data_IF_260508540141
#
_entry.id   IF_260508540141
#
_cell.length_a   1.000
_cell.length_b   1.000
_cell.length_c   1.000
_cell.angle_alpha   90.00
_cell.angle_beta   90.00
_cell.angle_gamma   90.00
#
_symmetry.space_group_name_H-M   'P 1'
#
loop_
_entity.id
_entity.type
_entity.pdbx_description
1 polymer ?
#
# COMPACT_ATOMS: atom_id res chain seq x y z
N UNK A 1 51.87 -44.89 24.39
CA UNK A 1 52.33 -43.39 24.93
C UNK A 1 51.07 -42.59 24.25
N UNK A 2 50.03 -43.00 24.63
CA UNK A 2 49.02 -42.15 23.45
C UNK A 2 47.32 -42.57 24.63
N UNK A 3 47.70 -41.89 25.77
CA UNK A 3 46.50 -42.15 27.16
C UNK A 3 47.11 -40.99 27.94
N UNK A 4 46.40 -39.89 27.47
CA UNK A 4 45.71 -38.90 28.56
C UNK A 4 45.77 -37.40 27.89
N UNK A 5 44.38 -37.44 27.25
CA UNK A 5 43.54 -35.97 27.06
C UNK A 5 42.34 -36.44 26.45
N UNK A 6 41.56 -36.96 27.94
CA UNK A 6 40.25 -37.43 27.29
C UNK A 6 39.65 -36.61 29.01
N UNK A 7 40.11 -35.71 29.81
CA UNK A 7 39.13 -35.32 30.92
C UNK A 7 39.47 -34.09 30.86
N UNK A 8 38.01 -32.96 30.30
CA UNK A 8 38.33 -31.46 30.44
C UNK A 8 37.44 -31.05 29.58
N UNK A 9 36.27 -31.94 28.96
CA UNK A 9 34.96 -31.37 28.39
C UNK A 9 33.55 -31.43 29.02
N UNK A 10 33.62 -32.19 29.73
CA UNK A 10 32.06 -31.64 30.56
C UNK A 10 31.71 -30.83 31.61
N UNK A 11 32.68 -29.36 31.94
CA UNK A 11 32.68 -28.30 32.67
C UNK A 11 32.24 -26.90 32.48
N UNK A 12 31.82 -26.53 30.81
CA UNK A 12 31.26 -25.53 30.38
C UNK A 12 29.84 -25.25 29.74
N UNK A 13 28.96 -26.37 30.24
CA UNK A 13 27.97 -26.12 30.18
C UNK A 13 26.78 -25.48 31.02
N UNK A 14 27.07 -24.99 32.01
CA UNK A 14 26.34 -24.98 32.74
C UNK A 14 26.13 -23.47 33.69
N UNK A 15 27.37 -22.30 33.19
CA UNK A 15 26.69 -20.80 33.16
C UNK A 15 26.41 -19.97 31.86
N UNK A 16 25.13 -20.75 31.43
CA UNK A 16 24.34 -19.24 30.56
C UNK A 16 23.40 -18.59 31.54
N UNK A 17 24.26 -17.25 31.69
CA UNK A 17 23.88 -16.09 32.24
C UNK A 17 22.80 -15.54 31.55
N UNK A 18 21.36 -16.02 31.93
CA UNK A 18 20.94 -14.78 31.56
C UNK A 18 20.53 -13.63 31.50
N UNK A 19 21.67 -12.94 30.30
CA UNK A 19 21.65 -11.42 29.91
C UNK A 19 20.35 -10.75 29.46
N UNK A 20 19.83 -10.22 30.59
CA UNK A 20 18.33 -9.59 30.25
C UNK A 20 18.58 -8.41 29.31
N UNK A 21 17.68 -7.69 28.25
CA UNK A 21 18.29 -6.86 27.48
C UNK A 21 16.76 -5.41 28.48
N UNK A 22 17.70 -4.20 28.65
CA UNK A 22 17.14 -2.91 29.46
C UNK A 22 17.26 -2.02 28.45
N UNK A 23 16.10 -1.32 28.08
CA UNK A 23 15.84 -0.22 27.48
C UNK A 23 16.00 0.83 28.71
N UNK A 24 17.16 2.02 27.76
CA UNK A 24 16.86 3.49 28.71
C UNK A 24 16.59 4.10 27.71
N UNK A 25 16.56 5.23 28.62
CA UNK A 25 16.77 6.67 28.41
C UNK A 25 17.51 7.28 29.19
N UNK A 26 18.42 7.90 28.65
CA UNK A 26 19.87 8.86 28.82
C UNK A 26 20.18 10.43 28.18
N UNK A 27 20.50 11.07 28.63
CA UNK A 27 21.05 12.45 28.53
C UNK A 27 22.42 12.19 28.30
N UNK A 28 23.08 13.14 27.03
CA UNK A 28 23.83 13.33 26.81
C UNK A 28 24.88 14.65 27.15
N UNK A 29 26.32 14.51 26.78
CA UNK A 29 26.76 15.79 27.73
C UNK A 29 26.66 17.01 27.35
N UNK A 30 26.19 17.03 25.91
CA UNK A 30 25.52 18.27 25.35
C UNK A 30 23.79 18.35 25.64
N UNK A 31 22.95 17.92 26.77
CA UNK A 31 21.88 17.95 27.50
C UNK A 31 20.46 16.99 26.75
N UNK A 32 21.23 16.75 24.82
CA UNK A 32 20.03 15.46 24.08
C UNK A 32 19.92 14.50 24.76
N UNK A 33 18.61 14.16 24.57
CA UNK A 33 18.00 12.46 24.86
C UNK A 33 18.18 11.81 24.42
N UNK A 34 18.92 10.30 24.47
CA UNK A 34 19.04 9.47 23.99
C UNK A 34 18.62 8.47 24.68
N UNK A 35 17.97 7.58 23.25
CA UNK A 35 17.70 6.13 23.96
C UNK A 35 18.16 5.02 23.59
N UNK A 36 18.27 4.06 23.86
CA UNK A 36 18.81 3.02 23.61
C UNK A 36 18.32 1.35 24.38
N UNK A 37 19.46 0.49 23.98
CA UNK A 37 19.10 -0.76 25.27
C UNK A 37 20.37 -1.27 25.35
N UNK A 38 20.74 -2.25 26.24
CA UNK A 38 22.26 -2.32 26.88
C UNK A 38 21.84 -3.62 27.52
N UNK A 39 22.53 -4.96 27.11
CA UNK A 39 22.63 -6.07 27.59
C UNK A 39 23.16 -6.09 29.06
N UNK A 40 22.50 -6.74 30.33
CA UNK A 40 23.13 -6.73 31.69
C UNK A 40 22.42 -7.75 32.55
N UNK A 41 23.11 -8.50 33.81
CA UNK A 41 22.57 -9.00 34.03
C UNK A 41 21.62 -8.69 35.09
N UNK A 42 21.44 -6.93 35.80
CA UNK A 42 20.80 -6.53 36.13
C UNK A 42 21.03 -5.14 36.11
N UNK A 43 19.76 -4.25 36.66
CA UNK A 43 19.25 -2.63 36.51
C UNK A 43 20.77 -1.60 36.77
N UNK A 44 21.46 -2.29 38.04
CA UNK A 44 22.47 -1.70 38.29
C UNK A 44 23.70 -1.81 37.76
N UNK A 45 24.19 -2.83 36.89
CA UNK A 45 24.91 -2.88 35.70
C UNK A 45 24.06 -2.30 34.68
N UNK A 46 23.52 -2.25 34.20
CA UNK A 46 22.62 -1.98 33.08
C UNK A 46 23.34 -0.15 33.57
N UNK A 47 23.23 0.66 34.47
CA UNK A 47 23.23 1.84 34.69
C UNK A 47 25.02 2.03 34.81
N UNK A 48 25.80 0.84 35.22
CA UNK A 48 27.50 1.36 35.31
C UNK A 48 27.51 1.63 33.81
N UNK A 49 27.12 -0.12 32.63
CA UNK A 49 27.65 0.35 31.48
C UNK A 49 27.03 1.68 30.51
N UNK A 50 25.98 2.11 30.78
CA UNK A 50 25.06 3.63 30.40
C UNK A 50 26.42 4.67 30.92
N UNK A 51 26.46 4.46 31.71
CA UNK A 51 27.59 5.82 32.24
C UNK A 51 29.43 5.56 31.94
N UNK A 52 29.23 3.96 32.11
CA UNK A 52 30.88 4.20 30.55
C UNK A 52 30.60 4.73 30.03
N UNK A 53 29.48 4.49 29.05
CA UNK A 53 29.30 5.14 27.39
C UNK A 53 29.28 7.09 27.59
N UNK A 54 29.48 6.91 28.58
CA UNK A 54 29.12 8.97 28.67
C UNK A 54 27.70 9.66 28.91
N UNK A 55 26.91 8.66 29.07
CA UNK A 55 25.64 8.92 28.90
C UNK A 55 25.26 8.92 30.63
N UNK A 56 23.89 9.87 31.20
CA UNK A 56 23.23 10.31 32.25
C UNK A 56 22.26 9.44 32.35
N UNK A 57 21.79 8.20 32.75
CA UNK A 57 20.50 7.50 32.83
C UNK A 57 19.81 8.22 33.56
N UNK A 58 18.29 8.76 32.53
CA UNK A 58 17.26 9.13 33.67
C UNK A 58 16.24 8.43 33.88
N UNK A 59 16.39 6.88 32.98
CA UNK A 59 15.37 6.16 33.39
C UNK A 59 15.84 4.56 32.71
N UNK A 60 15.57 3.93 33.60
CA UNK A 60 16.12 2.01 33.39
C UNK A 60 14.36 1.21 33.50
N UNK A 61 14.18 0.55 32.17
CA UNK A 61 13.09 -0.74 32.28
C UNK A 61 13.83 -1.86 31.88
N UNK A 62 13.31 -2.85 32.39
CA UNK A 62 13.37 -4.52 31.46
C UNK A 62 12.37 -4.47 30.28
N UNK A 63 12.64 -4.99 29.15
CA UNK A 63 12.13 -4.64 27.89
C UNK A 63 11.36 -5.66 28.12
N UNK A 64 9.94 -5.27 28.50
CA UNK A 64 8.70 -5.80 28.03
C UNK A 64 8.48 -6.96 26.59
N UNK A 65 8.18 -7.77 26.62
CA UNK A 65 7.73 -8.10 25.30
C UNK A 65 6.70 -7.22 24.46
N UNK A 66 6.25 -6.15 24.89
CA UNK A 66 5.52 -5.40 24.49
C UNK A 66 6.29 -4.01 23.98
N UNK A 67 7.71 -3.91 24.77
CA UNK A 67 8.14 -2.49 24.32
C UNK A 67 9.27 -3.27 23.07
N UNK A 68 9.26 -4.39 22.42
CA UNK A 68 9.78 -3.95 21.32
C UNK A 68 9.14 -3.39 20.20
N UNK A 69 10.18 -2.14 20.09
CA UNK A 69 9.39 -1.56 18.55
C UNK A 69 8.87 -2.38 17.70
N UNK A 70 7.73 -2.77 17.64
CA UNK A 70 6.93 -3.55 16.57
C UNK A 70 7.46 -2.75 15.49
N UNK A 71 8.56 -3.32 14.55
CA UNK A 71 8.95 -2.86 13.30
C UNK A 71 8.02 -3.64 12.73
N UNK A 72 7.30 -3.09 12.28
CA UNK A 72 5.81 -2.75 11.40
C UNK A 72 6.34 -3.05 9.83
N UNK A 73 7.55 -3.85 9.84
CA UNK A 73 7.85 -3.72 8.10
C UNK A 73 7.31 -4.73 7.92
N UNK A 74 6.47 -6.01 8.67
CA UNK A 74 5.76 -6.40 7.69
C UNK A 74 4.88 -6.15 6.74
N UNK A 75 4.48 -4.91 6.56
CA UNK A 75 3.68 -3.64 5.61
C UNK A 75 5.22 -3.08 4.69
N UNK A 76 6.01 -4.43 4.31
CA UNK A 76 6.77 -3.90 3.14
C UNK A 76 7.12 -1.74 3.36
N UNK A 77 8.41 -1.57 2.98
CA UNK A 77 8.79 -0.55 2.61
C UNK A 77 7.26 0.98 1.85
N UNK A 78 6.95 1.52 2.77
CA UNK A 78 5.95 2.39 2.54
C UNK A 78 6.46 3.27 1.10
N UNK A 79 6.49 2.73 -0.22
CA UNK A 79 6.33 3.80 -0.97
C UNK A 79 6.33 5.24 -0.64
N UNK A 80 7.03 6.23 -1.27
CA UNK A 80 6.55 7.68 -1.02
C UNK A 80 5.43 7.90 -2.35
N UNK A 81 4.59 8.58 -1.28
CA UNK A 81 3.36 9.52 -2.18
C UNK A 81 4.08 9.98 -3.58
N UNK A 82 2.99 9.59 -4.27
CA UNK A 82 3.59 10.12 -5.70
C UNK A 82 3.13 11.88 -6.01
N UNK A 83 2.34 12.56 -4.72
CA UNK A 83 2.14 13.73 -4.51
C UNK A 83 3.09 14.17 -3.76
N UNK A 84 4.43 13.89 -3.51
CA UNK A 84 5.26 14.37 -2.21
C UNK A 84 6.55 14.18 -3.60
N UNK A 85 6.26 13.17 -4.66
CA UNK A 85 7.61 13.06 -5.56
C UNK A 85 7.31 14.22 -6.98
N UNK A 86 5.86 14.79 -6.82
CA UNK A 86 5.33 15.56 -7.52
C UNK A 86 6.38 16.47 -7.28
N UNK A 87 5.85 17.62 -5.58
CA UNK A 87 5.90 18.53 -5.69
C UNK A 87 7.86 18.83 -5.33
N UNK A 88 8.15 17.36 -5.11
CA UNK A 88 9.80 17.40 -5.03
C UNK A 88 9.93 17.67 -6.60
N UNK A 89 9.81 17.24 -7.52
CA UNK A 89 10.06 17.45 -9.29
C UNK A 89 9.93 18.50 -9.74
N UNK A 90 9.15 19.31 -8.95
CA UNK A 90 8.48 20.68 -9.21
C UNK A 90 9.22 21.54 -8.52
N UNK A 91 9.43 21.84 -7.32
CA UNK A 91 10.14 22.45 -6.43
C UNK A 91 11.74 21.98 -7.60
N UNK A 92 12.49 20.91 -7.60
CA UNK A 92 13.89 20.78 -8.26
C UNK A 92 13.77 21.84 -9.71
N UNK A 93 12.92 21.09 -10.39
CA UNK A 93 13.08 22.16 -11.73
C UNK A 93 13.08 23.25 -11.34
N UNK A 94 12.41 24.19 -10.73
CA UNK A 94 12.31 25.80 -10.15
C UNK A 94 13.22 25.80 -9.85
N UNK A 95 14.49 25.78 -9.33
CA UNK A 95 15.58 25.47 -8.34
C UNK A 95 16.80 25.58 -9.36
N UNK A 96 16.36 24.91 -10.10
CA UNK A 96 17.47 24.29 -11.47
C UNK A 96 17.51 25.52 -12.62
N UNK A 97 15.89 25.71 -12.47
CA UNK A 97 15.48 26.71 -13.45
C UNK A 97 16.13 28.11 -13.34
N UNK A 98 16.54 28.91 -11.96
CA UNK A 98 16.99 29.91 -11.63
C UNK A 98 18.57 29.53 -11.12
N UNK A 99 19.21 28.75 -12.05
CA UNK A 99 20.41 28.40 -12.05
C UNK A 99 21.17 27.65 -10.78
N UNK A 100 20.35 27.59 -9.67
CA UNK A 100 21.19 27.48 -8.99
C UNK A 100 21.88 26.10 -9.01
N UNK A 101 22.63 25.54 -8.29
CA UNK A 101 23.20 23.93 -8.61
C UNK A 101 23.07 22.98 -8.26
N UNK A 102 22.91 21.86 -8.55
CA UNK A 102 22.45 20.47 -8.34
C UNK A 102 22.84 20.14 -7.02
N UNK A 103 23.59 20.23 -6.47
CA UNK A 103 24.09 20.18 -4.63
C UNK A 103 23.25 21.05 -3.50
N UNK A 104 23.16 22.27 -3.94
CA UNK A 104 22.48 23.04 -3.76
C UNK A 104 21.19 22.93 -3.52
N UNK A 105 20.64 22.79 -4.33
CA UNK A 105 18.86 22.63 -4.76
C UNK A 105 18.84 21.24 -4.09
N UNK A 106 19.72 20.44 -3.72
CA UNK A 106 19.46 19.42 -3.29
C UNK A 106 19.72 19.35 -1.63
N UNK A 107 20.29 20.46 -0.82
CA UNK A 107 20.16 21.28 0.34
C UNK A 107 18.75 21.40 0.84
N UNK A 108 18.84 22.61 -0.38
CA UNK A 108 17.36 23.29 0.32
C UNK A 108 16.29 22.29 0.06
N UNK A 109 15.99 21.41 -0.95
CA UNK A 109 14.80 20.35 -0.71
C UNK A 109 14.81 19.24 0.22
N UNK A 110 15.96 18.73 0.66
CA UNK A 110 16.14 18.29 1.92
C UNK A 110 15.28 18.97 3.17
N UNK A 111 16.35 20.30 3.57
CA UNK A 111 15.36 21.04 4.47
C UNK A 111 14.04 21.44 4.34
N UNK A 112 13.41 21.53 3.36
CA UNK A 112 12.06 22.04 3.20
C UNK A 112 11.09 20.49 2.91
N UNK A 113 11.77 19.19 2.96
CA UNK A 113 11.08 18.08 3.02
C UNK A 113 10.35 17.59 3.97
N UNK A 114 9.11 17.65 4.05
CA UNK A 114 8.54 16.85 5.72
C UNK A 114 8.32 15.70 5.70
N UNK A 115 7.86 14.47 4.36
CA UNK A 115 8.26 13.27 4.07
C UNK A 115 9.63 13.11 4.50
N UNK A 116 9.78 12.45 5.98
CA UNK A 116 11.23 11.71 6.27
C UNK A 116 11.90 10.78 5.59
N UNK A 117 11.66 10.06 4.99
CA UNK A 117 11.63 8.89 4.15
C UNK A 117 12.39 9.67 2.69
N UNK A 118 11.51 10.87 1.90
CA UNK A 118 12.19 11.19 0.97
C UNK A 118 13.24 12.49 1.48
N UNK A 119 13.31 12.93 2.56
CA UNK A 119 14.22 13.77 2.92
C UNK A 119 15.81 12.86 3.29
N UNK A 120 15.53 12.14 3.59
CA UNK A 120 16.40 10.75 4.32
C UNK A 120 17.46 10.57 2.53
N UNK A 121 16.60 9.97 1.45
CA UNK A 121 16.74 10.00 0.25
C UNK A 121 17.34 11.02 -0.28
N UNK A 122 16.61 12.22 -0.24
CA UNK A 122 17.22 13.67 -0.69
C UNK A 122 19.31 13.61 -0.12
N UNK A 123 19.09 13.56 1.15
CA UNK A 123 20.22 13.72 1.82
C UNK A 123 21.37 12.94 1.86
N UNK A 124 21.01 11.62 1.14
CA UNK A 124 22.04 10.62 0.44
C UNK A 124 22.41 10.89 -0.62
N UNK A 125 21.82 11.23 -1.67
CA UNK A 125 21.84 11.57 -3.10
C UNK A 125 22.81 12.49 -2.95
N UNK A 126 22.30 13.40 -2.12
CA UNK A 126 23.08 14.89 -1.91
C UNK A 126 25.29 14.43 -1.71
N UNK A 127 24.90 13.96 -0.89
CA UNK A 127 25.87 13.33 -0.37
C UNK A 127 27.01 12.61 -1.22
N UNK A 128 26.43 11.89 -1.87
CA UNK A 128 26.55 11.13 -3.10
C UNK A 128 27.24 12.09 -4.47
N UNK A 129 26.33 12.80 -4.75
CA UNK A 129 26.95 13.89 -5.80
C UNK A 129 28.06 15.00 -5.26
N UNK A 130 27.80 15.20 -4.08
CA UNK A 130 29.05 15.81 -3.36
C UNK A 130 30.49 14.95 -3.82
N UNK A 131 30.71 13.86 -4.07
CA UNK A 131 31.64 12.81 -3.64
C UNK A 131 31.99 12.95 -5.39
N UNK A 132 31.46 13.77 -6.52
CA UNK A 132 31.37 13.61 -7.68
C UNK A 132 30.07 12.27 -8.51
N UNK A 133 29.93 12.02 -8.08
CA UNK A 133 28.57 10.87 -8.47
C UNK A 133 27.58 11.84 -9.53
N UNK A 134 27.70 10.69 -10.63
CA UNK A 134 25.82 11.34 -11.27
C UNK A 134 24.81 11.56 -10.23
N UNK A 135 24.27 12.41 -10.55
CA UNK A 135 22.14 12.56 -9.69
C UNK A 135 21.83 11.35 -9.96
N UNK A 136 21.83 10.67 -11.51
CA UNK A 136 21.23 9.59 -11.42
C UNK A 136 21.40 8.52 -10.96
N UNK A 137 22.93 8.07 -11.09
CA UNK A 137 23.36 6.83 -10.27
C UNK A 137 23.38 6.77 -9.06
N UNK A 138 23.23 8.14 -8.23
CA UNK A 138 22.87 8.03 -6.83
C UNK A 138 21.83 8.13 -6.33
N UNK A 139 20.91 8.51 -7.53
CA UNK A 139 19.47 8.42 -6.82
C UNK A 139 18.98 6.96 -7.47
N UNK A 140 19.77 6.11 -7.89
CA UNK A 140 19.34 4.60 -8.34
C UNK A 140 19.88 3.72 -7.30
N UNK A 141 20.93 4.48 -6.26
CA UNK A 141 21.05 3.65 -4.70
C UNK A 141 19.81 3.22 -4.17
N UNK A 142 19.10 4.38 -3.76
CA UNK A 142 17.54 4.88 -2.98
C UNK A 142 16.68 4.11 -3.41
N UNK A 143 16.11 3.02 -2.94
CA UNK A 143 14.88 2.58 -3.53
C UNK A 143 13.32 2.78 -3.50
N UNK A 144 13.85 4.56 -2.52
CA UNK A 144 12.65 5.07 -2.17
C UNK A 144 12.51 6.03 -3.81
N UNK A 145 13.19 5.96 -4.79
CA UNK A 145 13.31 6.66 -5.56
C UNK A 145 12.53 5.68 -7.06
N UNK A 146 11.41 5.82 -7.75
CA UNK A 146 10.60 5.30 -8.82
C UNK A 146 12.13 5.25 -9.84
N UNK A 147 12.02 3.91 -10.53
CA UNK A 147 12.47 3.93 -11.89
C UNK A 147 12.56 4.93 -13.01
N UNK A 148 11.28 5.27 -13.25
CA UNK A 148 10.93 6.45 -14.14
C UNK A 148 12.05 7.37 -14.02
N UNK A 149 11.52 8.13 -12.65
CA UNK A 149 12.26 9.34 -12.56
C UNK A 149 13.84 9.21 -12.30
N UNK A 150 14.68 8.54 -12.02
CA UNK A 150 15.96 8.04 -11.88
C UNK A 150 16.19 8.02 -13.93
N UNK A 151 15.50 7.14 -14.61
CA UNK A 151 15.85 7.15 -16.11
C UNK A 151 15.48 8.23 -16.32
N UNK A 152 14.62 9.04 -16.47
CA UNK A 152 13.84 10.54 -16.73
C UNK A 152 15.65 11.56 -16.83
N UNK A 153 15.95 11.55 -15.19
CA UNK A 153 17.19 12.05 -14.88
C UNK A 153 18.29 11.84 -15.64
N UNK A 154 18.63 10.35 -15.74
CA UNK A 154 19.59 9.84 -17.04
C UNK A 154 19.84 10.66 -18.11
N UNK A 155 18.90 10.80 -18.99
CA UNK A 155 18.28 11.14 -19.85
C UNK A 155 18.60 12.59 -19.92
N UNK A 156 18.12 13.44 -18.80
CA UNK A 156 17.84 15.16 -18.82
C UNK A 156 19.84 15.00 -18.42
N UNK A 157 20.26 14.60 -17.60
CA UNK A 157 21.94 14.80 -17.62
C UNK A 157 22.59 14.41 -18.90
N UNK A 158 22.55 13.44 -19.42
CA UNK A 158 23.17 13.32 -20.86
C UNK A 158 22.64 14.42 -21.68
N UNK A 159 21.49 14.58 -22.14
CA UNK A 159 20.73 15.78 -22.75
C UNK A 159 21.35 17.42 -22.58
N UNK A 160 21.94 17.24 -21.12
CA UNK A 160 21.81 18.52 -20.33
C UNK A 160 20.65 19.49 -19.80
N UNK A 161 19.46 18.49 -20.39
CA UNK A 161 17.98 19.18 -19.96
C UNK A 161 17.38 18.67 -18.98
N UNK A 162 18.23 18.57 -17.70
CA UNK A 162 17.62 17.92 -16.23
C UNK A 162 16.46 18.74 -16.01
N UNK A 163 16.30 20.24 -16.35
CA UNK A 163 15.20 21.30 -16.07
C UNK A 163 13.97 20.56 -16.48
N UNK A 164 13.40 20.45 -18.12
CA UNK A 164 12.57 19.70 -18.63
C UNK A 164 12.46 18.32 -18.02
N UNK A 165 13.59 17.58 -17.73
CA UNK A 165 13.27 16.07 -17.40
C UNK A 165 12.39 15.90 -15.96
N UNK A 166 12.54 17.33 -15.42
CA UNK A 166 12.18 17.41 -13.23
C UNK A 166 10.59 17.68 -13.98
N UNK A 167 10.37 18.56 -14.56
CA UNK A 167 9.36 19.13 -15.05
C UNK A 167 8.25 18.25 -15.62
N UNK A 168 8.74 17.35 -16.20
CA UNK A 168 7.72 15.80 -17.09
C UNK A 168 7.28 15.14 -15.85
N UNK A 169 8.80 14.89 -15.10
CA UNK A 169 7.93 14.08 -14.20
C UNK A 169 6.91 14.63 -12.70
N UNK A 170 7.16 16.17 -12.30
CA UNK A 170 6.09 16.75 -12.07
C UNK A 170 4.66 16.52 -12.11
N UNK A 171 4.49 16.87 -13.46
CA UNK A 171 3.32 16.50 -14.19
C UNK A 171 2.60 15.15 -14.30
N UNK A 172 3.60 14.36 -14.51
CA UNK A 172 3.61 12.90 -14.10
C UNK A 172 3.35 11.99 -12.80
N UNK A 173 3.91 12.81 -12.08
CA UNK A 173 3.61 12.14 -10.63
C UNK A 173 2.38 13.13 -10.29
N UNK A 174 1.94 14.44 -10.77
CA UNK A 174 0.71 14.86 -10.34
C UNK A 174 -0.47 14.07 -10.80
N UNK A 175 -0.66 13.55 -12.41
CA UNK A 175 -1.73 12.60 -13.24
C UNK A 175 -1.92 11.59 -12.31
N UNK A 176 -0.55 10.87 -12.06
CA UNK A 176 -0.80 9.43 -10.98
C UNK A 176 -1.32 9.72 -9.49
N UNK A 177 -1.03 11.08 -8.74
CA UNK A 177 -1.76 11.29 -7.50
C UNK A 177 -3.09 11.45 -7.66
N UNK A 178 -3.56 12.05 -8.47
CA UNK A 178 -4.99 12.75 -9.19
C UNK A 178 -5.65 10.99 -9.43
N UNK A 179 -4.99 10.55 -10.41
CA UNK A 179 -5.53 8.90 -10.65
C UNK A 179 -6.43 8.58 -9.27
N UNK A 180 -4.96 7.82 -8.42
CA UNK A 180 -4.81 7.36 -7.04
C UNK A 180 -6.02 7.92 -6.47
N UNK A 181 -6.16 9.59 -6.30
CA UNK A 181 -6.82 10.42 -5.61
C UNK A 181 -8.43 10.25 -5.83
N UNK A 182 -8.69 9.67 -7.05
CA UNK A 182 -9.92 10.27 -7.53
C UNK A 182 -10.87 8.68 -6.81
N UNK A 183 -9.86 7.32 -7.33
CA UNK A 183 -10.15 6.69 -7.00
C UNK A 183 -10.41 6.08 -5.21
N UNK A 184 -9.40 6.47 -4.58
CA UNK A 184 -9.68 6.39 -3.00
C UNK A 184 -10.84 7.17 -2.61
N UNK A 185 -10.94 8.08 -3.19
CA UNK A 185 -12.46 9.25 -2.10
C UNK A 185 -13.46 8.81 -2.79
N UNK A 186 -13.36 8.35 -4.11
CA UNK A 186 -14.85 7.17 -4.18
C UNK A 186 -14.87 6.00 -3.77
N UNK A 187 -14.03 5.69 -3.37
CA UNK A 187 -14.37 3.82 -2.22
C UNK A 187 -14.10 4.56 -0.63
N UNK A 188 -14.11 5.85 -0.24
CA UNK A 188 -14.18 6.56 1.02
C UNK A 188 -15.66 6.21 1.47
N UNK A 189 -16.86 6.78 0.80
CA UNK A 189 -18.25 6.57 0.95
C UNK A 189 -18.63 5.21 1.35
N UNK A 190 -18.46 4.03 0.43
CA UNK A 190 -18.71 3.00 0.51
C UNK A 190 -18.41 2.27 2.34
N UNK A 191 -16.85 2.57 2.38
CA UNK A 191 -16.06 2.23 3.41
C UNK A 191 -16.92 2.67 4.95
N UNK A 192 -16.57 3.68 4.73
CA UNK A 192 -17.55 4.20 5.96
C UNK A 192 -18.94 3.82 6.46
N UNK A 193 -19.94 3.70 5.43
CA UNK A 193 -21.10 3.30 4.79
C UNK A 193 -21.42 1.45 5.65
N UNK A 194 -20.13 0.77 5.29
CA UNK A 194 -20.08 -0.83 5.58
C UNK A 194 -19.23 -0.76 6.89
N UNK A 195 -18.64 0.37 7.54
CA UNK A 195 -18.02 0.33 8.66
C UNK A 195 -19.63 0.51 9.82
N UNK A 196 -20.63 1.84 9.93
CA UNK A 196 -21.42 2.01 10.15
C UNK A 196 -22.59 0.55 10.17
N UNK A 197 -22.95 -0.06 9.33
CA UNK A 197 -23.48 -1.05 8.88
C UNK A 197 -23.39 -2.24 10.10
N UNK A 198 -21.40 -2.30 9.92
CA UNK A 198 -21.65 -3.42 11.15
C UNK A 198 -21.39 -2.75 12.71
N UNK A 199 -21.12 -1.45 12.71
CA UNK A 199 -21.74 -1.08 14.35
C UNK A 199 -23.00 -1.16 14.72
N UNK A 200 -24.15 -0.94 13.79
CA UNK A 200 -25.28 -1.02 13.86
C UNK A 200 -25.51 -2.74 14.33
N UNK A 201 -24.87 -3.77 13.24
CA UNK A 201 -25.22 -4.98 13.70
C UNK A 201 -24.10 -5.83 15.02
N UNK A 202 -23.39 -5.10 15.46
CA UNK A 202 -22.58 -5.47 16.97
C UNK A 202 -23.37 -4.96 17.92
N UNK A 203 -23.74 -3.60 17.87
CA UNK A 203 -24.69 -2.96 18.97
C UNK A 203 -26.13 -4.08 19.53
N UNK A 204 -26.44 -4.39 17.99
CA UNK A 204 -27.80 -5.05 18.30
C UNK A 204 -27.99 -6.39 18.32
N UNK A 205 -26.83 -7.05 18.24
CA UNK A 205 -26.38 -8.24 18.50
C UNK A 205 -25.80 -7.90 20.60
N UNK A 206 -25.39 -7.44 20.83
CA UNK A 206 -24.37 -7.20 22.22
C UNK A 206 -25.40 -6.75 22.77
N UNK A 207 -26.75 -5.79 22.85
CA UNK A 207 -27.12 -4.92 23.75
C UNK A 207 -28.89 -5.34 23.66
N UNK A 208 -29.11 -5.47 22.25
CA UNK A 208 -30.53 -5.38 22.31
C UNK A 208 -31.50 -6.30 21.67
N UNK A 209 -30.71 -7.80 21.56
CA UNK A 209 -31.01 -8.89 21.65
C UNK A 209 -30.94 -9.23 23.10
N UNK A 210 -29.89 -9.51 24.00
CA UNK A 210 -29.89 -10.39 25.13
C UNK A 210 -30.91 -9.58 25.96
N UNK A 211 -31.47 -8.04 25.83
CA UNK A 211 -32.34 -7.77 26.19
C UNK A 211 -33.88 -8.47 26.31
N UNK A 212 -34.36 -8.93 25.04
CA UNK A 212 -35.33 -9.40 24.91
C UNK A 212 -35.32 -10.69 25.73
N UNK A 213 -33.93 -11.45 25.62
CA UNK A 213 -34.19 -12.92 26.22
C UNK A 213 -34.08 -12.64 27.53
N UNK A 214 -33.69 -11.92 28.56
CA UNK A 214 -34.06 -11.70 30.11
C UNK A 214 -35.85 -11.58 30.30
N UNK A 215 -36.67 -11.13 29.04
CA UNK A 215 -38.07 -10.88 29.18
C UNK A 215 -38.40 -12.67 28.97
N UNK A 216 -38.23 -13.04 28.25
CA UNK A 216 -38.33 -14.53 27.81
C UNK A 216 -38.03 -15.51 28.84
N UNK A 217 -37.19 -15.50 29.27
CA UNK A 217 -37.25 -16.68 31.11
C UNK A 217 -37.43 -16.13 32.11
N UNK A 218 -38.05 -15.24 32.41
CA UNK A 218 -38.88 -14.92 33.08
C UNK A 218 -40.43 -15.60 32.91
N UNK A 219 -40.87 -14.99 31.13
CA UNK A 219 -42.05 -16.44 30.54
C UNK A 219 -42.22 -17.93 30.77
N UNK A 220 -40.74 -18.22 31.29
CA UNK A 220 -40.98 -19.84 30.92
C UNK A 220 -41.01 -20.42 29.24
N UNK A 221 -41.34 -19.11 28.33
CA UNK A 221 -41.40 -19.51 26.90
C UNK A 221 -40.89 -20.23 25.93
N UNK A 222 -40.41 -21.21 25.06
CA UNK A 222 -39.94 -21.86 24.61
C UNK A 222 -39.55 -20.60 22.82
N UNK A 223 -38.33 -20.07 22.97
CA UNK A 223 -37.59 -19.51 21.98
C UNK A 223 -37.86 -19.83 20.30
N UNK A 224 -38.67 -18.99 19.70
CA UNK A 224 -38.63 -19.72 17.88
C UNK A 224 -37.34 -19.73 17.44
N UNK A 225 -37.22 -20.42 16.60
CA UNK A 225 -35.79 -21.13 15.53
C UNK A 225 -35.25 -20.20 15.52
N UNK A 226 -35.81 -19.34 14.64
CA UNK A 226 -34.65 -18.12 14.36
C UNK A 226 -34.17 -17.23 15.39
N UNK A 227 -34.90 -16.48 16.51
CA UNK A 227 -34.65 -16.09 17.25
C UNK A 227 -33.00 -16.81 18.36
N UNK A 228 -33.46 -18.28 18.25
CA UNK A 228 -32.40 -18.82 18.79
C UNK A 228 -31.17 -19.27 18.15
N UNK A 229 -31.19 -19.49 16.62
CA UNK A 229 -30.30 -19.37 15.64
C UNK A 229 -29.22 -17.56 15.55
N UNK A 230 -30.33 -16.32 15.73
CA UNK A 230 -29.66 -15.79 15.85
C UNK A 230 -28.96 -15.53 17.29
N UNK A 231 -29.33 -15.66 18.35
CA UNK A 231 -28.92 -16.14 19.59
C UNK A 231 -27.21 -16.48 19.67
N UNK A 232 -27.58 -17.82 19.09
CA UNK A 232 -26.19 -18.34 18.81
C UNK A 232 -25.31 -17.66 18.16
N UNK A 233 -25.79 -17.24 17.29
CA UNK A 233 -25.30 -16.29 16.63
C UNK A 233 -23.99 -15.07 17.20
N UNK A 234 -24.97 -14.60 18.39
CA UNK A 234 -24.31 -13.03 18.99
C UNK A 234 -23.42 -14.18 20.71
N UNK A 235 -24.03 -15.27 20.65
CA UNK A 235 -22.72 -15.83 21.76
C UNK A 235 -21.98 -16.16 21.22
N UNK A 236 -21.63 -16.67 19.76
CA UNK A 236 -20.95 -17.12 19.04
C UNK A 236 -19.91 -15.77 19.08
N UNK A 237 -20.24 -14.97 18.82
CA UNK A 237 -19.49 -13.36 18.39
C UNK A 237 -18.87 -12.84 19.53
N UNK A 238 -19.94 -12.73 20.82
CA UNK A 238 -19.20 -12.24 22.11
C UNK A 238 -18.20 -13.29 22.83
N UNK A 239 -17.95 -14.80 22.66
CA UNK A 239 -17.11 -15.95 23.30
C UNK A 239 -16.29 -15.73 22.28
N UNK A 240 -15.85 -15.80 21.15
CA UNK A 240 -15.31 -15.73 20.14
C UNK A 240 -14.70 -14.60 19.00
N UNK A 241 -15.59 -13.45 19.62
CA UNK A 241 -15.03 -12.24 18.43
C UNK A 241 -13.32 -12.35 18.03
N UNK A 242 -12.52 -12.84 18.87
CA UNK A 242 -11.11 -13.09 18.66
C UNK A 242 -11.00 -13.87 17.74
N UNK A 243 -11.29 -15.20 17.33
CA UNK A 243 -11.42 -16.23 16.72
C UNK A 243 -11.59 -15.52 15.00
N UNK A 244 -12.67 -14.70 15.04
CA UNK A 244 -13.22 -14.37 13.97
C UNK A 244 -12.43 -13.22 13.14
N UNK A 245 -12.10 -12.57 14.26
CA UNK A 245 -10.45 -11.42 13.73
C UNK A 245 -8.99 -12.16 13.92
N UNK A 246 -8.69 -13.34 14.23
CA UNK A 246 -7.69 -13.58 13.68
C UNK A 246 -7.89 -14.66 12.09
N UNK A 247 -9.22 -14.89 12.23
CA UNK A 247 -9.72 -15.35 10.62
C UNK A 247 -9.26 -14.88 9.70
N UNK A 248 -9.70 -13.37 9.50
CA UNK A 248 -9.99 -12.12 9.17
C UNK A 248 -8.65 -11.91 8.62
N UNK A 249 -7.74 -12.01 10.03
CA UNK A 249 -6.21 -11.08 9.70
C UNK A 249 -5.53 -12.31 9.14
N UNK A 250 -5.85 -13.57 9.20
CA UNK A 250 -5.56 -14.81 8.39
C UNK A 250 -5.99 -15.18 6.82
N UNK A 251 -7.13 -14.76 6.39
CA UNK A 251 -7.55 -14.63 5.19
C UNK A 251 -6.94 -13.29 4.71
N UNK A 252 -6.59 -12.42 4.97
CA UNK A 252 -6.19 -11.07 4.71
C UNK A 252 -4.41 -11.22 3.88
N UNK A 253 -3.51 -11.75 5.33
CA UNK A 253 -2.27 -12.41 5.32
C UNK A 253 -2.50 -13.46 4.19
N UNK A 254 -3.10 -14.16 4.15
CA UNK A 254 -3.60 -15.61 3.33
C UNK A 254 -3.42 -15.09 1.87
N UNK A 255 -3.95 -14.48 1.68
CA UNK A 255 -4.32 -13.20 0.04
C UNK A 255 -3.21 -12.61 -0.25
N UNK A 256 -2.17 -12.27 1.14
CA UNK A 256 -1.03 -11.04 0.62
C UNK A 256 -0.10 -12.30 0.56
N UNK A 257 0.12 -12.79 1.31
CA UNK A 257 1.18 -14.24 1.13
C UNK A 257 1.26 -15.23 -0.38
N UNK A 258 -0.10 -15.34 -0.48
CA UNK A 258 -0.22 -15.93 -1.88
C UNK A 258 0.14 -15.00 -3.13
N UNK A 259 -0.69 -13.85 -3.09
CA UNK A 259 -0.25 -12.78 -3.77
C UNK A 259 1.00 -12.33 -4.25
N UNK A 260 2.35 -13.26 -3.26
CA UNK A 260 3.49 -12.53 -3.11
C UNK A 260 4.17 -13.64 -4.31
N UNK A 261 3.57 -14.52 -4.67
CA UNK A 261 4.00 -15.98 -4.91
C UNK A 261 3.65 -15.46 -6.64
N UNK A 262 4.81 -15.71 -7.81
CA UNK A 262 4.59 -15.32 -8.90
C UNK A 262 3.42 -16.07 -9.55
N UNK A 263 2.68 -17.19 -9.10
CA UNK A 263 1.17 -18.02 -9.38
C UNK A 263 0.49 -17.47 -8.63
N UNK A 264 0.58 -17.01 -7.80
CA UNK A 264 -0.85 -16.14 -7.10
C UNK A 264 -1.23 -14.81 -7.65
N UNK A 265 0.10 -14.36 -8.03
CA UNK A 265 -0.01 -13.04 -8.50
C UNK A 265 -0.63 -12.63 -10.00
N UNK A 266 -0.15 -13.58 -10.74
CA UNK A 266 -1.05 -14.01 -12.01
C UNK A 266 -2.38 -14.50 -11.71
N UNK A 267 -2.50 -15.43 -11.23
CA UNK A 267 -4.06 -15.35 -11.17
C UNK A 267 -4.68 -14.23 -10.28
N UNK A 268 -4.52 -13.80 -9.41
CA UNK A 268 -4.99 -12.53 -8.56
C UNK A 268 -5.59 -11.88 -9.65
N UNK A 269 -4.76 -11.01 -10.24
CA UNK A 269 -4.30 -9.87 -11.32
C UNK A 269 -5.61 -10.66 -12.46
N UNK A 270 -5.46 -11.58 -13.10
CA UNK A 270 -6.19 -12.20 -14.06
C UNK A 270 -7.63 -12.48 -13.33
N UNK A 271 -7.93 -12.68 -12.23
CA UNK A 271 -9.26 -12.39 -11.56
C UNK A 271 -9.93 -11.30 -11.36
N UNK A 272 -8.77 -10.06 -10.83
CA UNK A 272 -9.62 -8.75 -10.91
C UNK A 272 -9.97 -8.70 -11.89
N UNK A 273 -9.25 -8.88 -13.07
CA UNK A 273 -9.66 -8.38 -14.69
C UNK A 273 -11.13 -9.11 -15.18
N UNK A 274 -11.38 -10.08 -15.11
CA UNK A 274 -12.69 -10.26 -15.07
C UNK A 274 -13.87 -10.07 -14.18
N UNK A 275 -13.56 -9.37 -13.08
CA UNK A 275 -14.66 -8.75 -12.63
C UNK A 275 -15.19 -7.65 -12.97
N UNK A 276 -16.77 -8.03 -13.28
CA UNK A 276 -17.62 -6.38 -13.88
C UNK A 276 -17.12 -5.44 -13.57
N UNK A 277 -16.94 -4.54 -14.07
CA UNK A 277 -16.75 -2.60 -13.27
C UNK A 277 -15.29 -3.06 -12.99
N UNK A 278 -15.24 -3.44 -12.16
CA UNK A 278 -13.23 -3.44 -11.69
C UNK A 278 -12.40 -4.07 -12.56
N UNK A 279 -12.59 -4.72 -13.25
CA UNK A 279 -11.56 -5.08 -14.75
C UNK A 279 -11.84 -3.69 -15.73
N UNK A 280 -13.05 -3.28 -15.95
CA UNK A 280 -13.20 -2.10 -16.93
C UNK A 280 -12.05 -1.25 -16.33
N UNK A 281 -12.24 -0.97 -14.93
CA UNK A 281 -11.49 0.27 -14.39
C UNK A 281 -10.13 0.06 -14.56
N UNK A 282 -9.91 -0.90 -14.41
CA UNK A 282 -8.66 -1.31 -13.96
C UNK A 282 -7.66 -1.64 -15.65
N UNK A 283 -8.32 -1.95 -16.50
CA UNK A 283 -8.17 -1.83 -18.14
C UNK A 283 -7.80 -0.41 -18.10
N UNK A 284 -8.73 0.42 -17.98
CA UNK A 284 -8.43 2.34 -18.37
C UNK A 284 -7.63 2.47 -17.95
N UNK A 285 -7.34 2.01 -16.54
CA UNK A 285 -5.90 2.91 -15.59
C UNK A 285 -5.09 2.19 -16.02
N UNK A 286 -4.82 0.62 -16.55
CA UNK A 286 -3.62 0.34 -16.88
C UNK A 286 -3.64 1.13 -18.53
N UNK A 287 -4.28 1.24 -19.49
CA UNK A 287 -4.05 2.29 -20.44
C UNK A 287 -3.36 3.78 -20.67
N UNK A 288 -4.48 4.01 -19.47
CA UNK A 288 -4.07 5.93 -19.00
C UNK A 288 -2.59 5.64 -18.46
N UNK A 289 -2.16 4.85 -17.75
CA UNK A 289 -1.27 4.84 -17.28
C UNK A 289 0.55 4.50 -18.14
N UNK A 290 0.15 3.20 -19.04
CA UNK A 290 0.59 2.69 -20.11
C UNK A 290 0.58 4.30 -21.80
N UNK A 291 -0.32 4.73 -21.72
CA UNK A 291 0.06 5.94 -23.14
C UNK A 291 0.47 7.58 -22.11
N UNK A 292 0.41 7.41 -20.63
CA UNK A 292 0.71 8.58 -20.03
C UNK A 292 2.78 8.28 -20.18
N UNK A 293 3.10 7.31 -19.77
CA UNK A 293 3.90 6.94 -19.22
C UNK A 293 5.02 7.19 -20.97
N UNK A 294 4.63 6.19 -21.78
CA UNK A 294 5.33 6.35 -23.29
C UNK A 294 5.47 7.61 -23.77
N UNK A 295 4.18 8.29 -23.78
CA UNK A 295 4.24 10.01 -24.27
C UNK A 295 5.69 10.36 -23.51
N UNK A 296 5.66 10.63 -22.49
CA UNK A 296 6.63 11.07 -21.39
C UNK A 296 8.05 11.27 -21.59
N UNK A 297 8.08 10.11 -21.54
CA UNK A 297 9.34 9.49 -22.05
C UNK A 297 9.90 9.37 -23.52
N UNK A 298 8.93 9.37 -25.10
CA UNK A 298 9.05 9.58 -26.20
C UNK A 298 8.96 11.10 -26.02
N UNK A 299 8.33 11.82 -25.70
CA UNK A 299 8.62 13.27 -25.74
C UNK A 299 9.86 14.09 -25.05
N UNK A 300 10.90 13.67 -24.37
CA UNK A 300 12.02 13.29 -23.76
C UNK A 300 13.19 12.36 -24.54
N UNK A 301 12.78 12.27 -25.66
CA UNK A 301 13.54 12.31 -26.62
C UNK A 301 15.00 10.54 -26.58
N UNK A 302 13.55 9.41 -25.28
CA UNK A 302 13.94 8.50 -25.48
C UNK A 302 13.51 7.39 -26.14
N UNK A 303 14.64 6.35 -26.93
CA UNK A 303 14.56 5.26 -27.75
C UNK A 303 13.19 4.93 -27.52
N UNK A 304 11.98 4.16 -28.06
CA UNK A 304 11.21 3.26 -28.08
C UNK A 304 11.43 2.20 -27.32
N UNK A 305 12.41 1.55 -27.33
CA UNK A 305 12.86 0.22 -27.01
C UNK A 305 12.47 0.88 -25.15
N UNK A 306 13.24 1.59 -24.72
CA UNK A 306 13.71 1.58 -23.62
C UNK A 306 12.55 2.86 -23.02
N UNK A 307 11.69 3.62 -23.69
CA UNK A 307 10.65 3.89 -23.24
C UNK A 307 9.02 2.64 -22.87
N UNK A 308 9.26 1.59 -23.65
CA UNK A 308 8.71 -0.07 -23.49
C UNK A 308 8.97 -0.64 -22.18
N UNK A 309 9.94 -0.46 -22.43
CA UNK A 309 10.89 -1.62 -20.57
C UNK A 309 10.38 -0.38 -19.61
N UNK A 310 10.66 0.61 -19.30
CA UNK A 310 9.95 1.40 -18.53
C UNK A 310 8.72 1.62 -17.95
N UNK A 311 8.12 1.52 -19.46
CA UNK A 311 6.64 1.44 -19.04
C UNK A 311 6.12 0.24 -18.56
N UNK A 312 6.76 -1.06 -18.91
CA UNK A 312 6.39 -2.29 -18.57
C UNK A 312 6.65 -2.33 -17.28
N UNK A 313 7.69 -1.41 -16.81
CA UNK A 313 8.26 -1.86 -15.24
C UNK A 313 7.23 -0.57 -14.17
N UNK A 314 6.45 0.14 -14.82
CA UNK A 314 5.45 0.95 -14.00
C UNK A 314 3.95 0.65 -14.07
N UNK A 315 4.00 -1.36 -14.48
CA UNK A 315 2.25 -1.83 -14.94
C UNK A 315 2.26 -2.38 -13.12
N UNK A 316 0.82 -2.33 -12.99
CA UNK A 316 0.80 -2.40 -11.41
C UNK A 316 0.21 -4.36 -11.95
N UNK A 317 -0.46 -4.60 -12.94
CA UNK A 317 -1.16 -5.83 -13.08
C UNK A 317 0.37 -6.53 -13.96
N UNK A 318 0.31 -7.98 -13.54
CA UNK A 318 1.65 -8.55 -14.31
C UNK A 318 0.75 -9.09 -15.64
N UNK A 319 -0.21 -9.79 -15.97
CA UNK A 319 -0.91 -9.62 -17.06
C UNK A 319 0.37 -8.21 -18.67
N UNK A 320 -0.35 -6.95 -18.00
CA UNK A 320 0.07 -5.64 -18.35
C UNK A 320 1.70 -5.93 -18.94
N UNK A 321 2.41 -6.09 -17.77
CA UNK A 321 3.95 -6.38 -17.69
C UNK A 321 4.47 -7.44 -18.47
N UNK A 322 3.51 -8.40 -18.40
CA UNK A 322 4.55 -9.49 -18.88
C UNK A 322 4.09 -9.64 -20.96
N UNK A 323 2.62 -8.16 -21.39
CA UNK A 323 2.46 -8.22 -22.55
C UNK A 323 3.23 -6.95 -23.44
N UNK A 324 3.68 -5.88 -22.07
CA UNK A 324 4.63 -5.09 -22.79
C UNK A 324 5.64 -5.71 -23.11
N UNK A 325 6.41 -6.61 -22.13
CA UNK A 325 7.50 -7.13 -22.38
C UNK A 325 7.74 -7.89 -23.72
N UNK A 326 6.48 -8.77 -23.86
CA UNK A 326 6.47 -9.06 -25.37
C UNK A 326 6.30 -8.27 -26.52
N UNK A 327 5.48 -6.72 -26.60
CA UNK A 327 5.40 -5.84 -27.06
C UNK A 327 7.05 -5.26 -27.24
N UNK A 328 7.50 -5.28 -26.45
CA UNK A 328 9.04 -4.97 -27.04
C UNK A 328 9.75 -5.63 -27.38
N UNK A 329 10.10 -7.09 -27.21
CA UNK A 329 10.40 -8.06 -28.03
C UNK A 329 10.14 -8.22 -29.87
N UNK A 330 8.85 -8.07 -29.90
CA UNK A 330 8.34 -7.95 -30.92
C UNK A 330 9.10 -6.15 -31.74
N UNK A 331 8.48 -5.04 -31.14
CA UNK A 331 9.08 -4.08 -31.87
C UNK A 331 10.64 -3.96 -31.90
N UNK A 332 11.67 -4.83 -30.76
CA UNK A 332 12.76 -4.70 -31.53
C UNK A 332 13.64 -5.61 -32.50
N UNK A 333 12.45 -6.65 -33.04
CA UNK A 333 12.52 -7.29 -34.09
C UNK A 333 12.50 -6.22 -35.68
N UNK A 334 11.85 -5.18 -35.30
CA UNK A 334 11.30 -4.36 -36.52
C UNK A 334 9.97 -3.92 -36.51
N UNK A 335 8.78 -4.73 -35.74
CA UNK A 335 7.56 -4.72 -36.03
C UNK A 335 6.96 -3.85 -35.46
N UNK A 336 6.10 -2.98 -36.23
CA UNK A 336 5.11 -2.72 -36.19
C UNK A 336 4.71 -2.58 -34.48
N UNK A 337 4.30 -1.20 -33.46
CA UNK A 337 4.02 -1.20 -32.23
C UNK A 337 2.58 -1.74 -32.31
N UNK A 338 1.56 -0.84 -32.89
CA UNK A 338 0.14 -0.98 -33.10
C UNK A 338 0.04 -2.44 -33.52
N UNK A 339 0.72 -3.27 -34.00
CA UNK A 339 -0.02 -4.75 -34.39
C UNK A 339 1.05 -5.72 -33.32
N UNK A 340 1.85 -5.32 -32.50
CA UNK A 340 2.06 -6.34 -31.21
C UNK A 340 0.91 -5.76 -29.95
N UNK A 341 0.82 -4.59 -29.88
CA UNK A 341 -0.52 -4.41 -28.73
C UNK A 341 -1.88 -4.57 -29.29
N UNK A 342 -1.73 -5.07 -30.68
CA UNK A 342 -3.72 -5.77 -31.06
C UNK A 342 -3.28 -7.26 -31.04
N UNK A 343 -2.18 -7.91 -31.00
CA UNK A 343 -2.00 -8.98 -30.72
C UNK A 343 -1.84 -9.55 -29.24
N UNK A 344 -1.69 -8.68 -28.35
CA UNK A 344 -1.47 -9.13 -26.74
C UNK A 344 -3.15 -9.20 -26.37
N UNK A 345 -3.80 -8.52 -27.02
CA UNK A 345 -5.51 -8.73 -26.84
C UNK A 345 -5.89 -7.85 -24.98
N UNK A 346 -4.96 -7.26 -24.53
CA UNK A 346 -5.53 -6.63 -23.26
C UNK A 346 -5.54 -4.99 -23.83
N UNK A 347 -4.98 -4.13 -24.73
CA UNK A 347 -4.97 -2.81 -25.13
C UNK A 347 -6.47 -2.76 -25.74
N UNK A 348 -7.14 -1.71 -25.83
CA UNK A 348 -8.29 -1.70 -26.21
C UNK A 348 -8.40 -0.89 -27.75
N UNK A 349 -9.21 -1.38 -28.66
CA UNK A 349 -8.73 -1.26 -30.33
C UNK A 349 -8.49 0.89 -30.53
N UNK A 350 -9.27 1.72 -29.37
CA UNK A 350 -8.66 2.92 -29.56
C UNK A 350 -6.87 3.39 -29.26
N UNK A 351 -6.28 2.21 -28.12
CA UNK A 351 -5.12 2.82 -27.87
C UNK A 351 -4.41 1.96 -29.37
N UNK A 352 -4.58 1.14 -29.76
CA UNK A 352 -3.91 0.39 -30.70
C UNK A 352 -4.06 0.85 -32.47
N UNK A 353 -5.45 1.38 -32.57
CA UNK A 353 -5.86 2.73 -33.78
C UNK A 353 -4.90 4.26 -33.53
N UNK A 354 -5.11 4.26 -32.41
CA UNK A 354 -3.79 6.05 -31.78
C UNK A 354 -2.66 5.73 -32.16
N UNK A 355 -1.68 4.40 -31.47
CA UNK A 355 -0.82 4.74 -32.04
C UNK A 355 -0.16 4.08 -33.38
N UNK A 356 -1.46 3.37 -33.96
CA UNK A 356 -1.47 3.35 -35.56
C UNK A 356 -1.08 4.53 -36.33
N UNK A 357 -1.82 5.36 -36.29
CA UNK A 357 -1.94 6.47 -37.19
C UNK A 357 -0.95 7.47 -36.24
N UNK A 358 -0.14 7.25 -35.01
CA UNK A 358 1.29 7.72 -34.99
C UNK A 358 2.47 7.03 -35.34
N UNK A 359 2.53 5.92 -36.47
CA UNK A 359 3.29 5.26 -36.61
C UNK A 359 3.44 5.46 -38.05
N UNK A 360 2.10 5.91 -38.52
CA UNK A 360 2.05 6.07 -40.02
C UNK A 360 2.54 7.71 -40.32
N UNK A 361 1.68 8.85 -39.12
CA UNK A 361 2.19 9.90 -39.67
C UNK A 361 3.75 10.31 -38.75
N UNK A 362 4.13 9.74 -38.12
CA UNK A 362 5.71 9.71 -37.35
C UNK A 362 5.46 10.56 -35.47
N UNK A 363 4.23 10.67 -35.43
CA UNK A 363 3.84 11.83 -34.40
C UNK A 363 3.25 10.67 -32.62
N UNK A 364 3.60 9.90 -32.77
CA UNK A 364 3.33 8.83 -31.65
C UNK A 364 3.61 9.09 -30.31
N UNK A 365 4.83 10.44 -30.22
CA UNK A 365 3.84 10.65 -28.80
C UNK A 365 2.74 11.67 -28.31
N UNK A 366 2.71 12.62 -29.98
CA UNK A 366 1.11 13.06 -29.52
C UNK A 366 -0.13 12.11 -29.27
N UNK A 367 0.07 11.01 -30.22
CA UNK A 367 -0.98 10.22 -30.09
C UNK A 367 -0.87 9.57 -28.78
N UNK A 368 -0.15 9.16 -28.12
CA UNK A 368 -0.29 8.57 -26.90
C UNK A 368 -0.59 9.39 -25.87
N UNK A 369 -0.42 10.92 -25.98
CA UNK A 369 -0.54 12.09 -25.64
C UNK A 369 -2.19 12.43 -25.02
N UNK A 370 -2.57 12.26 -26.15
CA UNK A 370 -4.01 12.28 -26.58
C UNK A 370 -4.83 11.22 -25.91
N UNK A 371 -4.23 10.09 -26.03
CA UNK A 371 -4.87 8.35 -25.24
C UNK A 371 -4.43 8.56 -23.61
N UNK A 372 -3.82 9.04 -23.48
CA UNK A 372 -3.75 9.26 -21.99
C UNK A 372 -5.07 10.02 -21.42
N UNK A 373 -4.67 11.38 -22.16
CA UNK A 373 -5.87 12.45 -21.53
C UNK A 373 -7.43 11.37 -21.62
N UNK A 374 -7.40 11.10 -22.80
CA UNK A 374 -8.94 10.10 -22.88
C UNK A 374 -9.20 9.21 -21.96
N UNK A 375 -8.10 8.20 -21.37
CA UNK A 375 -8.20 7.18 -20.71
C UNK A 375 -7.80 7.64 -19.05
N UNK A 376 -7.46 8.67 -19.04
CA UNK A 376 -7.65 9.15 -17.49
C UNK A 376 -9.01 9.83 -16.98
N UNK A 377 -9.80 10.81 -18.25
CA UNK A 377 -11.18 11.03 -17.82
C UNK A 377 -12.10 9.48 -17.69
N UNK A 378 -12.00 8.44 -19.22
CA UNK A 378 -12.75 7.43 -18.97
C UNK A 378 -12.54 6.46 -16.82
N UNK A 379 -11.37 6.79 -16.59
CA UNK A 379 -11.28 6.31 -15.42
C UNK A 379 -11.79 7.36 -14.35
N UNK A 380 -11.94 8.07 -14.57
CA UNK A 380 -12.76 8.96 -13.56
C UNK A 380 -14.32 8.97 -14.28
N UNK A 381 -14.65 8.98 -14.84
CA UNK A 381 -16.36 8.37 -15.41
C UNK A 381 -16.49 7.10 -14.62
N UNK A 382 -15.47 6.07 -15.06
CA UNK A 382 -15.29 4.70 -14.43
C UNK A 382 -15.81 4.41 -12.88
N UNK A 383 -14.63 4.96 -12.39
CA UNK A 383 -14.61 5.64 -10.98
C UNK A 383 -16.10 6.05 -10.28
N UNK A 384 -16.50 7.11 -10.84
CA UNK A 384 -18.15 7.53 -11.08
C UNK A 384 -18.96 6.26 -10.57
N UNK A 385 -18.82 5.28 -11.93
CA UNK A 385 -20.07 4.85 -11.93
C UNK A 385 -19.77 3.59 -11.23
N UNK A 386 -18.29 3.17 -11.01
CA UNK A 386 -18.46 2.11 -9.29
C UNK A 386 -19.36 2.46 -8.55
N UNK A 387 -19.10 3.64 -8.08
CA UNK A 387 -19.75 4.59 -6.59
C UNK A 387 -21.19 4.72 -6.68
N UNK A 388 -21.61 5.27 -7.78
CA UNK A 388 -22.99 5.00 -7.97
C UNK A 388 -23.82 3.49 -8.17
N UNK A 389 -22.96 2.44 -8.48
CA UNK A 389 -23.37 1.10 -8.36
C UNK A 389 -23.66 0.59 -7.11
N UNK A 390 -22.60 1.14 -6.22
CA UNK A 390 -22.33 0.67 -5.22
C UNK A 390 -23.19 0.81 -3.99
N UNK A 391 -23.99 2.21 -4.27
CA UNK A 391 -25.15 2.38 -3.50
C UNK A 391 -26.68 1.84 -3.54
N UNK A 392 -26.76 1.43 -4.42
CA UNK A 392 -28.19 0.89 -4.35
C UNK A 392 -27.64 -1.27 -3.98
N UNK A 393 -26.80 -1.26 -4.18
CA UNK A 393 -26.10 -2.70 -3.43
C UNK A 393 -26.27 -2.56 -1.72
N UNK A 394 -25.35 -1.29 -1.23
CA UNK A 394 -25.45 -0.92 0.14
C UNK A 394 -26.58 -0.83 0.52
N UNK A 395 -27.87 0.01 -0.25
CA UNK A 395 -29.29 -0.23 0.78
C UNK A 395 -30.33 -0.85 0.35
N UNK A 396 -29.88 -1.67 -0.43
CA UNK A 396 -30.34 -3.90 -0.29
C UNK A 396 -29.75 -4.29 0.89
N UNK A 397 -28.76 -4.33 0.90
CA UNK A 397 -27.66 -5.14 1.94
C UNK A 397 -28.40 -4.48 3.07
N UNK A 398 -28.19 -3.16 3.50
CA UNK A 398 -28.91 -2.60 4.53
C UNK A 398 -30.39 -2.92 4.78
N UNK A 399 -31.23 -2.91 3.94
CA UNK A 399 -32.92 -3.53 4.02
C UNK A 399 -32.82 -4.52 4.75
N UNK A 400 -31.97 -5.92 3.80
CA UNK A 400 -32.12 -7.33 4.17
C UNK A 400 -31.73 -7.42 5.46
N UNK A 401 -30.49 -6.84 6.50
CA UNK A 401 -30.28 -6.40 7.79
C UNK A 401 -30.79 -6.08 8.56
N UNK A 402 -32.00 -5.14 8.29
CA UNK A 402 -32.91 -4.31 8.98
C UNK A 402 -34.19 -5.40 8.73
N UNK A 403 -34.52 -5.97 7.75
CA UNK A 403 -35.64 -7.22 7.81
C UNK A 403 -34.94 -8.34 8.73
N UNK A 404 -33.89 -8.72 8.43
CA UNK A 404 -33.27 -9.86 9.73
C UNK A 404 -33.14 -9.22 11.23
N UNK A 405 -33.30 -8.10 11.68
CA UNK A 405 -33.36 -7.52 12.84
C UNK A 405 -34.79 -7.03 13.60
N UNK A 406 -35.79 -7.04 12.45
CA UNK A 406 -37.27 -6.72 12.68
C UNK A 406 -37.90 -8.42 13.00
N UNK A 407 -37.74 -9.28 12.62
CA UNK A 407 -38.13 -10.54 12.27
C UNK A 407 -37.25 -10.85 13.64
N UNK A 408 -36.15 -10.76 14.57
CA UNK A 408 -35.31 -10.94 15.84
C UNK A 408 -36.43 -11.06 16.38
N UNK A 409 -37.04 -9.41 16.42
CA UNK A 409 -37.87 -9.29 17.85
C UNK A 409 -39.12 -9.17 17.51
N UNK A 410 -39.87 -9.21 16.27
CA UNK A 410 -41.66 -9.35 16.02
C UNK A 410 -41.68 -10.94 16.54
N UNK A 411 -41.20 -11.64 15.94
CA UNK A 411 -41.29 -13.18 15.96
C UNK A 411 -41.42 -13.52 17.80
N UNK A 412 -40.58 -12.88 18.62
CA UNK A 412 -41.02 -13.59 19.79
C UNK A 412 -42.07 -12.38 20.20
N UNK A 413 -42.32 -11.48 20.27
CA UNK A 413 -43.28 -10.45 20.78
C UNK A 413 -44.57 -11.38 19.92
N UNK A 414 -45.11 -11.88 19.08
CA UNK A 414 -46.29 -12.45 18.83
C UNK A 414 -46.21 -13.56 19.19
N UNK A 415 -45.62 -14.15 19.72
CA UNK A 415 -45.39 -15.41 20.76
C UNK A 415 -46.02 -15.44 21.87
N UNK A 416 -45.17 -14.46 22.56
CA UNK A 416 -45.75 -13.87 23.86
C UNK A 416 -47.02 -13.33 24.42
N UNK A 417 -47.41 -12.93 22.87
CA UNK A 417 -48.74 -11.96 22.56
C UNK A 417 -49.27 -13.54 22.65
N UNK A 418 -49.66 -14.47 21.80
CA UNK A 418 -50.29 -15.95 21.57
C UNK A 418 -50.47 -16.96 23.01
N UNK A 419 -49.09 -16.66 23.74
CA UNK A 419 -49.27 -17.45 25.20
C UNK A 419 -50.38 -16.94 26.13
N UNK A 420 -49.74 -15.33 26.29
CA UNK A 420 -50.55 -14.79 27.11
C UNK A 420 -52.21 -15.17 27.08
N UNK A 421 -52.41 -14.95 25.40
CA UNK A 421 -53.79 -14.85 25.43
C UNK A 421 -54.51 -16.15 25.48
N UNK A 422 -53.59 -17.64 25.72
CA UNK A 422 -54.11 -18.87 25.81
C UNK A 422 -54.19 -19.25 27.28
N UNK A 423 -53.66 -17.88 28.15
CA UNK A 423 -53.83 -18.53 29.50
C UNK A 423 -54.93 -17.20 30.32
N UNK A 424 -55.84 -16.58 29.59
CA UNK A 424 -57.08 -15.63 29.69
C UNK A 424 -58.26 -16.43 29.33
#
# INVERSE_FOLDING_TARGET
>A
EISECLVGSEMCIRDRCDMETFSYKAVDASGKDVKGAVEAESKDEAARKIKEQGFTPVSIGKQGALDKDVNLSFFGPKKIPARDMSVFCRQFASILKAGVSVINALEMLGEQTENKRLKEAIERTQSSVEKGENLSDSMRENEEFPSILVDMIKAGEASGSLENSLTRMAVQFEKDAKLKGVVKKAMMYPIVLIFVMIGVIVVMLTFVIPSFMTMFEDLDSELPVTTRAILAMSDSIKGYWYVYLIVVVGIVVGVKLYGNTENGRHNLDKLKLKIPVFGLLQTKSACASFARTMSTLLQAGMPMIDALEISASTMKNVLYYDALEKVKSGVSLGLPLSNQLRTSGLFPPMVVHMVGIGEETGNVEEMLTNSAVYYEEEVEVQTQTLTSLMEPIIIVLMAFVVVLLILAIYQPMIQLYNTLGSQG
#
